data_IF_786319655643
#
_entry.id   IF_786319655643
#
_cell.length_a   1.000
_cell.length_b   1.000
_cell.length_c   1.000
_cell.angle_alpha   90.00
_cell.angle_beta   90.00
_cell.angle_gamma   90.00
#
_symmetry.space_group_name_H-M   'P 1'
#
loop_
_entity.id
_entity.type
_entity.pdbx_description
1 polymer ?
#
# COMPACT_ATOMS: atom_id res chain seq x y z
N UNK A 1 -14.03 17.54 21.86
CA UNK A 1 -13.24 19.18 21.97
C UNK A 1 -12.48 19.58 20.75
N UNK A 2 -12.57 20.25 19.92
CA UNK A 2 -11.83 21.18 19.08
C UNK A 2 -10.62 21.76 19.18
N UNK A 3 -9.87 21.97 18.17
CA UNK A 3 -8.15 22.55 18.60
C UNK A 3 -8.28 23.95 19.23
N UNK A 4 -10.10 24.23 18.88
CA UNK A 4 -10.43 25.86 19.35
C UNK A 4 -11.51 26.02 20.66
N UNK A 5 -11.25 24.88 21.68
CA UNK A 5 -11.75 24.71 22.69
C UNK A 5 -12.92 24.23 22.46
N UNK A 6 -14.23 24.29 21.32
CA UNK A 6 -15.22 24.49 20.84
C UNK A 6 -15.48 22.69 21.55
N UNK A 7 -16.95 22.87 21.37
CA UNK A 7 -17.25 21.53 21.95
C UNK A 7 -18.98 20.94 20.72
N UNK A 8 -18.40 19.70 20.00
CA UNK A 8 -19.83 19.09 19.52
C UNK A 8 -20.43 18.25 20.06
N UNK A 9 -21.98 18.17 20.20
CA UNK A 9 -22.12 16.65 20.41
C UNK A 9 -22.97 15.67 19.23
N UNK A 10 -22.71 14.27 19.64
CA UNK A 10 -23.05 13.50 18.40
C UNK A 10 -24.25 12.45 19.38
N UNK A 11 -25.12 11.89 17.88
CA UNK A 11 -25.79 10.75 18.56
C UNK A 11 -25.06 9.33 17.95
N UNK A 12 -24.46 9.77 16.88
CA UNK A 12 -23.38 8.78 16.35
C UNK A 12 -22.20 9.30 15.70
N UNK A 13 -20.91 8.35 15.89
CA UNK A 13 -19.84 9.19 15.34
C UNK A 13 -18.81 8.09 14.31
N UNK A 14 -18.51 8.36 13.28
CA UNK A 14 -17.55 8.31 12.33
C UNK A 14 -16.11 8.54 12.59
N UNK A 15 -15.37 7.85 12.42
CA UNK A 15 -13.66 7.82 13.23
C UNK A 15 -12.78 7.82 11.76
N UNK A 16 -13.32 8.30 10.87
CA UNK A 16 -12.14 8.37 9.47
C UNK A 16 -10.74 9.26 9.15
N UNK A 17 -10.42 9.22 10.14
CA UNK A 17 -9.05 10.35 10.21
C UNK A 17 -7.72 9.33 9.27
N UNK A 18 -7.82 8.11 8.92
CA UNK A 18 -6.82 7.87 8.21
C UNK A 18 -5.85 7.04 9.17
N UNK A 19 -4.64 7.59 8.02
CA UNK A 19 -3.19 7.88 9.13
C UNK A 19 -1.94 8.48 8.75
N UNK A 20 -1.15 9.16 9.07
CA UNK A 20 -0.22 10.10 9.28
C UNK A 20 1.28 8.98 8.35
N UNK A 21 1.94 9.57 7.65
CA UNK A 21 3.37 9.29 7.59
C UNK A 21 4.18 9.01 8.66
N UNK A 22 4.68 7.78 8.80
CA UNK A 22 5.74 7.04 9.86
C UNK A 22 7.15 8.17 9.17
N UNK A 23 6.97 9.04 10.39
CA UNK A 23 8.49 9.59 10.27
C UNK A 23 9.54 9.07 10.55
N UNK A 24 10.69 9.48 9.70
CA UNK A 24 11.96 9.10 10.26
C UNK A 24 12.19 9.32 11.53
N UNK A 25 13.46 8.54 12.52
CA UNK A 25 13.79 8.80 13.86
C UNK A 25 14.96 8.88 13.69
N UNK A 26 15.59 9.46 12.55
CA UNK A 26 17.19 9.40 13.04
C UNK A 26 17.47 11.15 12.62
N UNK A 27 18.64 11.40 12.92
CA UNK A 27 19.34 12.71 12.81
C UNK A 27 18.75 13.13 11.27
N UNK A 28 18.32 14.88 11.18
CA UNK A 28 18.04 15.37 10.03
C UNK A 28 16.88 15.11 9.43
N UNK A 29 16.01 14.02 9.55
CA UNK A 29 14.66 13.85 9.52
C UNK A 29 14.06 14.89 9.00
N UNK A 30 13.62 16.52 10.06
CA UNK A 30 13.08 17.31 9.61
C UNK A 30 13.86 18.93 9.05
N UNK A 31 14.85 18.05 8.29
CA UNK A 31 15.78 19.14 7.13
C UNK A 31 14.63 19.82 6.06
N UNK A 32 14.77 20.53 5.61
CA UNK A 32 14.14 21.39 4.24
C UNK A 32 14.77 19.84 3.03
N UNK A 33 13.66 19.87 1.95
CA UNK A 33 13.91 18.62 1.53
C UNK A 33 13.42 17.05 1.40
N UNK A 34 13.26 17.51 2.85
CA UNK A 34 12.42 15.83 3.28
C UNK A 34 10.99 15.75 3.32
N UNK A 35 10.62 15.26 2.10
CA UNK A 35 8.96 14.90 1.80
C UNK A 35 8.18 13.77 2.17
N UNK A 36 7.42 13.62 2.68
CA UNK A 36 5.92 12.65 2.96
C UNK A 36 5.09 12.85 1.49
N UNK A 37 4.53 11.50 1.16
CA UNK A 37 3.37 11.75 0.25
C UNK A 37 2.34 11.22 0.24
N UNK A 38 1.48 12.40 1.30
CA UNK A 38 0.10 11.92 1.63
C UNK A 38 -0.98 13.06 1.37
N UNK A 39 -0.75 14.43 1.47
CA UNK A 39 -1.66 14.93 1.72
C UNK A 39 -1.66 16.04 0.11
N UNK A 40 -2.25 16.78 -0.44
CA UNK A 40 -1.97 17.48 -1.75
C UNK A 40 -0.89 18.48 -1.62
N UNK A 41 -1.02 19.10 -0.32
CA UNK A 41 0.14 20.08 0.41
C UNK A 41 1.84 19.22 0.19
N UNK A 42 1.81 17.95 0.41
CA UNK A 42 3.37 17.67 0.54
C UNK A 42 3.21 17.71 -1.46
N UNK A 43 2.32 17.19 -2.20
CA UNK A 43 3.13 16.91 -3.27
C UNK A 43 3.34 18.36 -4.04
N UNK A 44 2.18 19.43 -4.03
CA UNK A 44 2.37 20.78 -4.40
C UNK A 44 4.01 21.37 -3.94
N UNK A 45 4.25 21.25 -2.67
CA UNK A 45 5.88 20.93 -2.11
C UNK A 45 6.69 20.85 -2.81
N UNK A 46 6.47 19.56 -3.04
CA UNK A 46 7.68 18.31 -4.22
C UNK A 46 7.43 19.30 -5.43
N UNK A 47 6.58 19.15 -5.93
CA UNK A 47 6.65 19.87 -7.74
C UNK A 47 6.92 21.09 -7.66
N UNK A 48 6.93 22.25 -6.56
CA UNK A 48 7.69 23.56 -6.55
C UNK A 48 8.96 23.28 -6.13
N UNK A 49 9.73 22.13 -5.05
CA UNK A 49 11.23 22.14 -5.02
C UNK A 49 12.19 21.61 -6.29
N UNK A 50 10.64 20.46 -7.37
CA UNK A 50 11.40 20.04 -8.19
C UNK A 50 12.05 20.79 -9.53
N UNK A 51 11.96 21.93 -9.70
CA UNK A 51 13.07 22.79 -10.72
C UNK A 51 14.57 22.65 -10.22
N UNK A 52 15.15 22.89 -9.13
CA UNK A 52 15.95 23.06 -8.26
C UNK A 52 16.57 21.37 -7.84
N UNK A 53 15.81 20.56 -7.73
CA UNK A 53 16.22 19.14 -7.48
C UNK A 53 17.00 18.54 -8.54
N UNK A 54 18.25 17.92 -8.95
CA UNK A 54 18.71 16.62 -9.09
C UNK A 54 18.67 15.34 -8.96
N UNK A 55 19.22 15.25 -7.41
CA UNK A 55 19.35 14.00 -7.36
C UNK A 55 18.30 13.69 -5.70
N UNK A 56 17.49 12.75 -6.28
CA UNK A 56 16.61 12.55 -4.72
C UNK A 56 16.66 10.68 -4.10
N UNK A 57 16.34 10.77 -3.22
CA UNK A 57 16.65 9.59 -2.66
C UNK A 57 15.26 9.09 -2.16
N UNK A 58 14.73 7.80 -2.42
CA UNK A 58 13.37 6.98 -1.81
C UNK A 58 14.01 6.56 -0.83
N UNK A 59 13.18 6.66 0.61
CA UNK A 59 13.07 5.92 1.26
C UNK A 59 12.06 4.79 1.55
N UNK A 60 12.17 3.63 0.87
CA UNK A 60 11.24 2.60 1.08
C UNK A 60 10.72 2.36 -0.53
N UNK A 61 10.52 0.49 -0.79
CA UNK A 61 9.98 0.33 -1.70
C UNK A 61 9.14 -0.34 -1.93
N UNK A 62 7.98 0.59 -1.25
CA UNK A 62 6.73 -0.24 -1.26
C UNK A 62 6.33 0.84 -2.56
N UNK A 63 4.59 0.35 -2.83
CA UNK A 63 3.99 1.04 -3.90
C UNK A 63 4.20 3.06 -4.22
N UNK A 64 3.85 3.12 -2.92
CA UNK A 64 4.17 5.07 -2.73
C UNK A 64 5.49 4.93 -3.27
N UNK A 65 6.38 4.25 -3.06
CA UNK A 65 8.16 5.31 -2.74
C UNK A 65 8.29 5.09 -4.45
N UNK A 66 7.80 3.20 -4.65
CA UNK A 66 8.27 3.12 -6.22
C UNK A 66 7.16 4.34 -6.82
N UNK A 67 5.79 4.21 -7.21
CA UNK A 67 5.06 5.61 -7.64
C UNK A 67 6.09 6.65 -7.99
N UNK A 68 6.18 6.95 -6.96
CA UNK A 68 6.90 8.38 -6.70
C UNK A 68 8.03 8.10 -7.64
N UNK A 69 9.43 7.29 -7.22
CA UNK A 69 10.68 7.37 -8.18
C UNK A 69 10.25 7.16 -9.42
N UNK A 70 8.87 6.43 -10.03
CA UNK A 70 8.64 6.80 -11.54
C UNK A 70 8.45 8.08 -12.06
N UNK A 71 7.32 8.60 -11.35
CA UNK A 71 7.17 9.77 -11.61
C UNK A 71 8.34 10.78 -11.61
N UNK A 72 9.80 10.55 -10.78
CA UNK A 72 10.65 11.86 -11.02
C UNK A 72 11.97 11.04 -11.70
N UNK A 73 11.57 10.20 -11.46
CA UNK A 73 12.91 9.45 -12.93
C UNK A 73 12.03 10.10 -14.40
N UNK A 74 10.39 9.58 -14.62
CA UNK A 74 10.27 10.33 -15.80
C UNK A 74 10.00 12.26 -15.98
N UNK A 75 10.75 13.03 -14.60
CA UNK A 75 11.33 14.45 -14.79
C UNK A 75 12.26 14.30 -15.15
N UNK A 76 13.10 13.55 -15.50
CA UNK A 76 14.80 13.33 -15.24
C UNK A 76 15.84 12.96 -14.42
N UNK A 77 14.71 13.58 -13.13
CA UNK A 77 15.75 13.46 -12.08
C UNK A 77 16.49 11.90 -11.59
N UNK A 78 17.89 11.85 -11.40
CA UNK A 78 18.50 10.75 -10.77
C UNK A 78 17.91 10.51 -9.41
N UNK A 79 17.94 8.89 -9.66
CA UNK A 79 16.64 8.39 -8.48
C UNK A 79 17.38 7.25 -7.89
N UNK A 80 17.58 7.22 -6.59
CA UNK A 80 18.20 5.88 -5.61
C UNK A 80 16.80 5.54 -5.25
N UNK A 81 16.46 4.25 -4.84
CA UNK A 81 15.44 4.21 -4.03
C UNK A 81 16.67 3.00 -2.88
N UNK A 82 16.23 3.66 -1.76
CA UNK A 82 16.39 2.63 -1.02
C UNK A 82 15.51 1.42 0.08
N UNK A 83 15.73 0.15 -0.20
CA UNK A 83 14.71 -1.13 0.07
C UNK A 83 15.45 -1.33 1.65
N UNK A 84 14.74 -1.66 2.82
CA UNK A 84 15.18 -2.08 3.84
C UNK A 84 15.35 -3.48 3.81
N UNK A 85 14.28 -4.60 2.90
CA UNK A 85 14.40 -5.98 2.82
C UNK A 85 14.73 -6.12 1.73
N UNK A 86 15.06 -7.37 1.22
CA UNK A 86 15.91 -7.95 0.10
C UNK A 86 15.01 -8.37 -1.34
N UNK A 87 14.10 -7.61 -1.60
CA UNK A 87 13.77 -6.99 -2.42
C UNK A 87 12.40 -5.92 -1.77
N UNK A 88 11.61 -5.06 -3.28
CA UNK A 88 11.05 -4.32 -2.93
C UNK A 88 9.45 -4.94 -2.73
N UNK A 89 8.29 -4.09 -2.65
CA UNK A 89 7.29 -4.75 -2.20
C UNK A 89 7.29 -5.65 -1.60
N UNK A 90 8.20 -6.16 -0.60
CA UNK A 90 8.24 -7.25 0.34
C UNK A 90 7.20 -7.64 1.11
N UNK A 91 6.12 -7.15 1.50
CA UNK A 91 5.04 -6.84 2.33
C UNK A 91 3.75 -6.85 2.09
N UNK A 92 3.60 -6.80 0.57
CA UNK A 92 2.36 -7.24 -0.40
C UNK A 92 2.19 -7.86 -1.55
N UNK A 93 3.49 -7.84 -2.07
CA UNK A 93 3.37 -9.04 -3.32
C UNK A 93 4.13 -9.88 -3.04
N UNK A 94 4.71 -11.11 -3.80
CA UNK A 94 5.27 -12.45 -4.01
C UNK A 94 6.51 -11.81 -5.01
N UNK A 95 7.59 -12.66 -4.78
CA UNK A 95 9.14 -12.00 -5.33
C UNK A 95 8.57 -12.03 -6.34
N UNK A 96 7.88 -12.34 -7.83
CA UNK A 96 7.99 -12.56 -9.07
C UNK A 96 7.67 -11.03 -9.45
N UNK A 97 6.83 -10.78 -8.66
CA UNK A 97 6.40 -9.34 -9.18
C UNK A 97 7.13 -8.47 -8.54
N UNK A 98 7.98 -8.26 -7.12
CA UNK A 98 9.21 -7.81 -7.08
C UNK A 98 10.52 -7.46 -8.25
N UNK A 99 10.99 -8.44 -8.52
CA UNK A 99 11.94 -9.17 -9.31
C UNK A 99 11.38 -8.03 -10.61
N UNK A 100 10.14 -8.19 -11.17
CA UNK A 100 9.49 -7.09 -12.30
C UNK A 100 9.91 -6.11 -11.96
N UNK A 101 9.45 -5.54 -11.08
CA UNK A 101 9.32 -3.60 -10.79
C UNK A 101 10.75 -3.50 -10.67
N UNK A 102 11.69 -3.94 -9.66
CA UNK A 102 13.19 -4.06 -9.60
C UNK A 102 13.80 -3.55 -11.14
N UNK A 103 13.79 -5.02 -12.09
CA UNK A 103 14.10 -4.63 -13.81
C UNK A 103 13.40 -3.39 -14.21
N UNK A 104 12.03 -3.16 -14.43
CA UNK A 104 11.24 -2.03 -14.39
C UNK A 104 11.74 -0.91 -14.37
N UNK A 105 12.26 0.17 -13.14
CA UNK A 105 12.65 0.49 -12.62
C UNK A 105 14.27 0.97 -12.85
N UNK A 106 14.73 -0.20 -12.84
CA UNK A 106 16.69 0.01 -13.18
C UNK A 106 16.63 0.20 -14.80
N UNK A 107 15.67 -0.22 -15.66
CA UNK A 107 15.38 0.33 -17.15
C UNK A 107 15.32 1.34 -16.98
N UNK A 108 14.62 2.30 -16.08
CA UNK A 108 14.24 3.72 -16.29
C UNK A 108 15.02 4.56 -16.16
N UNK A 109 16.54 3.61 -15.53
CA UNK A 109 17.49 4.53 -14.91
C UNK A 109 17.20 4.79 -13.46
N UNK A 110 16.84 3.90 -12.30
CA UNK A 110 16.25 4.17 -10.99
C UNK A 110 17.64 3.02 -10.35
N UNK A 111 18.42 4.10 -9.67
CA UNK A 111 19.26 2.89 -8.98
C UNK A 111 18.52 2.39 -7.46
N UNK A 112 18.11 0.59 -7.56
CA UNK A 112 17.71 0.51 -6.36
C UNK A 112 18.32 -0.20 -5.56
N UNK A 113 18.82 -0.14 -3.88
CA UNK A 113 19.69 -1.01 -3.05
C UNK A 113 18.47 -1.30 -2.27
N UNK A 114 18.61 -2.51 -2.24
CA UNK A 114 17.99 -3.80 -1.45
C UNK A 114 19.12 -3.97 -0.37
N UNK A 115 17.93 -4.14 0.79
CA UNK A 115 19.18 -4.70 2.49
C UNK A 115 19.93 -3.42 2.74
N UNK A 116 19.22 -2.21 2.01
CA UNK A 116 19.83 -1.00 2.47
C UNK A 116 19.88 -0.19 3.88
N UNK A 117 20.83 -0.04 4.32
CA UNK A 117 20.36 0.43 6.22
C UNK A 117 21.32 1.89 5.95
N UNK A 118 20.25 3.10 6.05
CA UNK A 118 20.80 4.02 6.33
C UNK A 118 21.03 4.63 7.70
N UNK A 119 22.08 5.39 8.03
CA UNK A 119 22.03 5.49 9.85
C UNK A 119 20.84 7.12 9.74
N UNK A 120 21.46 8.50 9.08
CA UNK A 120 20.93 9.81 9.16
C UNK A 120 20.42 9.86 7.76
N UNK A 121 20.50 11.69 7.77
CA UNK A 121 20.04 13.00 6.70
C UNK A 121 21.25 13.85 6.86
N UNK A 122 21.82 14.08 6.21
CA UNK A 122 22.91 15.19 5.81
C UNK A 122 21.86 16.33 5.74
N UNK A 123 22.99 17.63 6.03
CA UNK A 123 22.50 18.83 5.16
C UNK A 123 23.44 20.22 5.49
N UNK A 124 23.12 20.77 4.88
CA UNK A 124 23.71 22.47 4.97
C UNK A 124 22.68 23.44 4.77
N UNK A 125 22.84 24.27 5.62
CA UNK A 125 22.02 25.96 5.33
C UNK A 125 20.37 25.25 5.85
N UNK A 126 20.34 24.18 6.64
CA UNK A 126 19.38 23.73 7.09
C UNK A 126 18.18 22.57 6.01
N UNK A 127 18.68 22.70 4.13
CA UNK A 127 18.50 21.43 3.60
C UNK A 127 18.99 20.25 3.62
N UNK A 128 18.99 19.68 3.27
CA UNK A 128 19.19 17.93 2.67
C UNK A 128 20.00 18.04 1.99
N UNK A 129 20.90 17.81 1.89
CA UNK A 129 22.12 17.01 0.98
C UNK A 129 22.71 15.80 0.83
N UNK A 130 22.38 15.14 1.13
CA UNK A 130 22.50 13.82 1.37
C UNK A 130 21.99 12.80 2.13
N UNK A 131 22.23 11.26 2.00
CA UNK A 131 21.81 10.78 2.65
C UNK A 131 22.87 9.78 3.46
N UNK A 132 23.53 9.29 4.73
CA UNK A 132 24.25 8.81 5.25
C UNK A 132 23.95 7.24 5.11
N UNK A 133 24.66 6.57 4.60
CA UNK A 133 24.77 4.73 5.10
C UNK A 133 25.04 4.66 6.13
N UNK A 134 24.53 3.42 6.45
CA UNK A 134 24.68 2.72 7.42
C UNK A 134 26.44 2.18 8.16
N UNK A 135 27.51 2.01 6.38
CA UNK A 135 28.36 1.56 6.33
C UNK A 135 29.58 2.98 5.77
N UNK A 136 28.77 4.08 6.22
CA UNK A 136 29.46 5.71 6.24
C UNK A 136 29.28 6.08 4.80
N UNK A 137 29.18 5.72 3.91
CA UNK A 137 29.08 6.20 3.07
C UNK A 137 27.90 6.92 2.69
N UNK A 138 27.72 7.74 1.81
CA UNK A 138 27.25 9.12 1.56
C UNK A 138 26.34 9.09 -0.12
N UNK A 139 25.09 8.77 0.14
CA UNK A 139 24.12 9.46 -1.53
C UNK A 139 24.36 10.75 -1.37
N UNK A 140 24.19 11.67 -2.44
CA UNK A 140 24.09 12.72 -2.77
C UNK A 140 22.08 12.82 -2.85
N UNK A 141 21.82 13.95 -2.20
CA UNK A 141 20.28 14.06 -1.92
C UNK A 141 19.95 15.71 -1.67
N UNK A 142 19.34 16.39 -3.11
CA UNK A 142 18.57 17.47 -3.13
C UNK A 142 17.21 17.20 -2.57
N UNK A 143 16.61 16.25 -2.74
CA UNK A 143 15.74 15.81 -1.92
C UNK A 143 15.10 14.47 -1.62
N UNK A 144 14.55 14.64 -0.30
CA UNK A 144 14.46 12.81 0.00
C UNK A 144 12.76 12.74 0.11
N UNK A 145 12.62 11.44 -0.60
CA UNK A 145 10.84 11.28 -0.67
C UNK A 145 10.49 9.83 0.48
N UNK A 146 10.17 10.06 1.85
CA UNK A 146 9.85 8.99 2.50
C UNK A 146 9.00 7.92 2.79
N UNK A 147 8.24 7.06 2.42
CA UNK A 147 7.51 6.22 1.79
C UNK A 147 7.76 4.73 2.75
N UNK A 148 7.86 4.66 3.61
CA UNK A 148 8.16 3.51 4.86
C UNK A 148 6.59 3.28 5.52
N UNK A 149 5.30 3.91 5.04
CA UNK A 149 4.24 3.44 5.53
C UNK A 149 3.56 4.42 6.60
N UNK A 150 2.33 4.18 6.97
CA UNK A 150 1.45 5.10 8.25
C UNK A 150 1.70 4.85 9.61
N UNK A 151 1.29 5.32 10.00
CA UNK A 151 0.76 5.44 11.72
C UNK A 151 -0.54 5.84 11.46
N UNK A 152 -2.04 4.95 12.14
CA UNK A 152 -2.92 4.99 12.41
C UNK A 152 -3.33 6.37 13.31
N UNK A 153 -4.12 7.58 12.99
CA UNK A 153 -4.35 8.52 13.60
C UNK A 153 -5.68 8.13 14.64
N UNK A 154 -5.50 7.43 14.94
CA UNK A 154 -6.23 6.70 16.58
C UNK A 154 -6.24 7.24 17.87
N UNK A 155 -5.00 7.87 18.33
CA UNK A 155 -4.90 8.13 19.57
C UNK A 155 -6.02 8.94 20.47
N UNK A 156 -6.57 9.91 20.11
CA UNK A 156 -8.16 10.55 20.67
C UNK A 156 -8.68 9.39 20.29
N UNK A 157 -9.52 8.12 19.75
CA UNK A 157 -10.15 6.65 20.61
C UNK A 157 -9.60 5.96 21.34
N UNK A 158 -7.85 5.80 21.15
CA UNK A 158 -7.46 4.87 22.10
C UNK A 158 -7.46 5.75 23.46
N UNK A 159 -7.16 7.01 23.90
CA UNK A 159 -7.37 7.97 24.92
C UNK A 159 -9.13 7.66 25.58
N UNK A 160 -9.89 7.47 24.85
CA UNK A 160 -11.32 7.55 25.23
C UNK A 160 -11.25 5.83 25.50
N UNK A 161 -10.68 4.79 25.66
CA UNK A 161 -10.94 3.49 25.70
C UNK A 161 -11.04 2.79 24.92
N UNK A 162 -10.88 3.08 23.53
CA UNK A 162 -10.95 1.85 22.50
C UNK A 162 -10.18 0.65 22.39
N UNK A 163 -11.06 -0.43 22.01
CA UNK A 163 -10.14 -1.63 21.98
C UNK A 163 -9.09 -1.42 20.77
N UNK A 164 -7.70 -1.55 21.05
CA UNK A 164 -6.78 -1.11 20.17
C UNK A 164 -5.72 -1.54 19.72
N UNK A 165 -5.14 -2.15 18.27
CA UNK A 165 -3.67 -2.72 18.18
C UNK A 165 -2.98 -1.99 16.92
N UNK A 166 -2.92 -2.00 15.79
CA UNK A 166 -2.00 -1.97 15.15
C UNK A 166 -3.39 -0.16 14.27
N UNK A 167 -4.09 0.13 15.03
CA UNK A 167 -5.45 0.81 15.04
C UNK A 167 -6.36 0.76 15.98
N UNK A 168 -7.29 1.08 15.53
CA UNK A 168 -8.86 0.87 16.02
C UNK A 168 -9.27 -0.37 15.62
N UNK A 169 -9.27 -1.57 16.82
CA UNK A 169 -10.10 -2.44 16.48
C UNK A 169 -11.87 -2.06 16.40
N UNK A 170 -12.51 -3.00 15.00
CA UNK A 170 -14.01 -2.69 15.08
C UNK A 170 -14.45 -4.15 14.70
N UNK A 171 -15.88 -4.31 15.08
CA UNK A 171 -16.42 -5.75 14.35
C UNK A 171 -16.84 -5.56 12.91
N UNK A 172 -17.94 -6.01 12.32
CA UNK A 172 -17.63 -6.28 10.85
C UNK A 172 -19.24 -5.38 10.50
N UNK A 173 -19.25 -4.22 11.45
CA UNK A 173 -20.29 -3.27 11.30
C UNK A 173 -19.75 -2.07 11.36
N UNK A 174 -18.16 -1.96 11.41
CA UNK A 174 -17.45 -1.11 11.82
C UNK A 174 -17.48 -0.10 13.11
N UNK A 175 -18.11 -0.95 13.73
CA UNK A 175 -18.62 -0.67 14.95
C UNK A 175 -17.52 -0.78 16.26
N UNK A 176 -16.53 0.41 16.92
CA UNK A 176 -15.86 -0.07 17.50
C UNK A 176 -16.56 -0.15 19.33
N UNK A 177 -15.49 -0.33 20.28
CA UNK A 177 -15.91 -1.02 21.50
C UNK A 177 -16.46 -0.09 22.14
N UNK A 178 -16.14 1.16 21.96
CA UNK A 178 -17.16 2.26 22.25
C UNK A 178 -18.89 2.76 22.06
N UNK A 179 -19.38 2.67 22.60
CA UNK A 179 -21.04 2.96 22.52
C UNK A 179 -21.19 4.12 21.73
N UNK A 180 -21.95 3.47 20.29
CA UNK A 180 -22.24 4.63 19.40
C UNK A 180 -21.00 5.51 18.58
N UNK A 181 -19.53 4.58 18.73
CA UNK A 181 -18.71 5.37 17.64
C UNK A 181 -18.01 3.91 16.86
N UNK A 182 -18.25 4.72 15.58
CA UNK A 182 -17.80 3.78 14.12
C UNK A 182 -16.23 3.93 14.29
N UNK A 183 -15.38 3.39 13.40
CA UNK A 183 -13.93 3.70 12.96
C UNK A 183 -14.01 2.99 11.24
N UNK A 184 -13.43 3.51 10.54
CA UNK A 184 -13.35 3.49 8.83
C UNK A 184 -12.68 3.73 8.38
N UNK A 185 -12.16 3.16 6.98
CA UNK A 185 -10.21 3.40 5.99
C UNK A 185 -9.45 2.85 7.10
N UNK A 186 -8.48 3.50 6.71
CA UNK A 186 -6.74 3.08 6.89
C UNK A 186 -6.63 2.86 8.49
N UNK A 187 -7.22 3.69 9.10
CA UNK A 187 -7.13 3.54 10.68
C UNK A 187 -7.91 2.55 11.53
N UNK A 188 -8.71 1.48 11.04
CA UNK A 188 -10.02 0.29 11.16
C UNK A 188 -9.07 -0.82 10.74
N UNK A 189 -9.30 -1.73 12.30
CA UNK A 189 -8.51 -3.13 12.28
C UNK A 189 -10.03 -3.68 12.53
N UNK A 190 -9.81 -4.94 10.82
CA UNK A 190 -11.60 -5.62 11.23
C UNK A 190 -10.59 -6.77 10.91
N UNK A 191 -11.59 -8.35 11.22
CA UNK A 191 -11.54 -9.60 11.08
C UNK A 191 -12.00 -9.82 9.51
N UNK A 192 -10.86 -10.22 8.86
CA UNK A 192 -10.91 -10.07 7.38
C UNK A 192 -11.34 -11.73 6.53
N UNK A 193 -12.16 -12.18 6.04
CA UNK A 193 -12.47 -13.85 5.43
C UNK A 193 -11.52 -14.17 4.75
N UNK A 194 -11.15 -13.34 3.59
CA UNK A 194 -9.63 -13.53 3.22
C UNK A 194 -8.29 -13.25 3.37
N UNK A 195 -8.39 -12.69 5.11
CA UNK A 195 -7.05 -13.40 5.43
C UNK A 195 -7.28 -14.26 6.75
N UNK A 196 -7.68 -15.36 6.41
CA UNK A 196 -8.33 -16.85 7.83
C UNK A 196 -8.64 -16.41 8.46
N UNK A 197 -9.97 -15.05 8.69
CA UNK A 197 -10.05 -14.56 9.73
C UNK A 197 -9.24 -13.38 10.64
N UNK A 198 -8.13 -13.57 10.10
CA UNK A 198 -7.23 -12.12 10.59
C UNK A 198 -7.57 -11.25 10.92
N UNK A 199 -7.39 -10.58 12.35
CA UNK A 199 -7.45 -9.40 11.95
C UNK A 199 -5.98 -8.79 11.55
N UNK A 200 -6.64 -7.51 10.41
CA UNK A 200 -5.66 -6.62 9.66
C UNK A 200 -6.21 -5.03 8.97
N UNK A 201 -5.28 -4.29 8.94
CA UNK A 201 -5.85 -3.19 8.35
C UNK A 201 -5.81 -3.25 6.98
N UNK A 202 -6.50 -2.65 6.68
CA UNK A 202 -6.49 -2.69 5.10
C UNK A 202 -6.45 -1.02 4.74
N UNK A 203 -4.86 -0.43 4.23
CA UNK A 203 -4.74 0.75 3.59
C UNK A 203 -5.15 0.98 2.06
N UNK A 204 -6.30 0.98 1.48
CA UNK A 204 -6.91 1.04 0.19
C UNK A 204 -8.24 1.79 0.14
N UNK A 205 -8.07 2.57 -0.88
CA UNK A 205 -9.88 2.78 -1.61
C UNK A 205 -11.00 2.31 -1.28
N UNK A 206 -10.86 1.08 -1.96
CA UNK A 206 -11.68 -0.11 -1.81
C UNK A 206 -12.54 -0.37 -0.53
N UNK A 207 -11.10 -0.24 0.47
CA UNK A 207 -11.51 -0.98 1.59
C UNK A 207 -12.31 0.67 2.57
N UNK A 208 -12.12 1.62 2.31
CA UNK A 208 -12.49 3.05 3.12
C UNK A 208 -13.83 2.93 2.42
N UNK A 209 -14.46 3.16 1.22
CA UNK A 209 -15.39 2.92 0.20
C UNK A 209 -16.29 2.15 1.05
N UNK A 210 -15.97 0.73 1.03
CA UNK A 210 -17.00 -0.31 1.91
C UNK A 210 -16.95 -0.13 3.11
N UNK A 211 -16.20 -0.07 3.88
CA UNK A 211 -16.53 0.67 5.41
C UNK A 211 -17.34 1.37 5.43
N UNK A 212 -16.97 2.93 4.67
CA UNK A 212 -18.09 3.62 4.50
C UNK A 212 -19.20 3.21 5.03
N UNK A 213 -19.62 2.67 3.44
CA UNK A 213 -20.93 2.20 2.92
C UNK A 213 -21.88 0.60 4.37
N UNK A 214 -21.27 0.50 5.03
CA UNK A 214 -21.28 -0.51 5.71
C UNK A 214 -21.80 0.08 7.03
N UNK A 215 -20.49 1.27 7.53
CA UNK A 215 -21.20 2.10 8.72
C UNK A 215 -22.58 2.69 8.45
N UNK A 216 -22.43 3.67 7.18
CA UNK A 216 -23.70 4.48 6.72
C UNK A 216 -25.14 3.47 7.40
N UNK A 217 -24.97 2.10 6.38
CA UNK A 217 -26.13 1.05 6.80
C UNK A 217 -26.48 0.42 8.08
N UNK A 218 -25.17 0.28 8.33
CA UNK A 218 -25.61 -0.17 10.44
C UNK A 218 -26.68 0.98 11.13
N UNK A 219 -25.65 2.36 10.54
CA UNK A 219 -26.82 3.73 11.41
C UNK A 219 -27.94 3.46 11.04
N UNK A 220 -28.26 3.69 9.72
CA UNK A 220 -29.46 3.95 8.68
C UNK A 220 -30.57 2.26 8.92
N UNK A 221 -30.02 1.57 9.89
CA UNK A 221 -30.85 0.33 9.71
C UNK A 221 -31.02 -0.66 9.84
N UNK A 222 -30.49 -0.55 8.19
CA UNK A 222 -30.30 -1.53 7.07
C UNK A 222 -29.20 -2.23 7.33
N UNK A 223 -29.01 -3.09 8.43
CA UNK A 223 -27.17 -3.64 8.92
C UNK A 223 -26.52 -4.81 7.47
N UNK A 224 -25.43 -4.60 6.97
CA UNK A 224 -25.09 -5.45 6.52
C UNK A 224 -23.68 -6.05 6.54
N UNK A 225 -22.76 -6.59 7.26
CA UNK A 225 -21.76 -7.21 7.31
C UNK A 225 -20.09 -6.70 6.32
N UNK A 226 -19.69 -6.39 6.53
CA UNK A 226 -18.41 -5.94 5.40
C UNK A 226 -17.50 -7.34 5.41
N UNK A 227 -18.20 -7.67 4.04
CA UNK A 227 -17.64 -8.73 3.49
C UNK A 227 -16.92 -8.64 1.72
N UNK A 228 -16.41 -7.19 1.65
CA UNK A 228 -16.10 -7.04 0.23
C UNK A 228 -14.65 -7.77 0.13
N UNK A 229 -14.65 -8.44 -1.04
CA UNK A 229 -13.27 -9.02 -1.81
C UNK A 229 -12.16 -7.66 -1.80
N UNK A 230 -11.12 -7.80 -0.84
CA UNK A 230 -10.26 -6.57 -0.99
C UNK A 230 -9.38 -6.62 -2.47
N UNK A 231 -9.38 -5.51 -2.71
CA UNK A 231 -8.77 -5.23 -4.54
C UNK A 231 -8.11 -3.91 -3.85
N UNK A 232 -6.91 -3.96 -4.92
CA UNK A 232 -5.84 -2.59 -5.32
C UNK A 232 -5.21 -2.44 -6.47
N UNK A 233 -4.89 -1.57 -6.92
CA UNK A 233 -4.21 -0.72 -7.84
C UNK A 233 -2.51 0.37 -7.92
N UNK A 234 -1.80 -0.27 -8.71
CA UNK A 234 -0.95 0.91 -8.48
C UNK A 234 -0.12 1.03 -9.82
N UNK A 235 -0.18 2.64 -9.98
CA UNK A 235 -0.09 2.58 -11.50
C UNK A 235 1.95 3.49 -11.39
N UNK A 236 2.22 2.82 -12.77
CA UNK A 236 3.90 3.19 -12.67
C UNK A 236 4.23 3.09 -14.12
N UNK A 237 5.08 4.38 -14.67
CA UNK A 237 5.45 3.78 -15.83
C UNK A 237 3.57 4.09 -16.88
N UNK A 238 3.96 3.20 -17.75
CA UNK A 238 2.92 2.41 -18.51
C UNK A 238 2.01 1.28 -17.90
N UNK A 239 2.87 0.95 -16.76
CA UNK A 239 2.41 -0.74 -16.04
C UNK A 239 1.25 0.32 -15.21
N UNK A 240 0.33 -0.97 -15.40
CA UNK A 240 -0.91 -1.13 -14.76
C UNK A 240 -0.86 -1.68 -13.71
N UNK A 241 -1.03 -2.36 -12.33
CA UNK A 241 -1.02 -3.29 -11.59
C UNK A 241 -2.89 -2.87 -11.21
N UNK A 242 -3.09 -4.09 -10.94
CA UNK A 242 -4.52 -4.33 -10.19
C UNK A 242 -4.87 -5.37 -9.62
N UNK A 243 -4.72 -5.60 -8.35
CA UNK A 243 -4.56 -6.88 -6.97
C UNK A 243 -6.13 -7.32 -6.87
N UNK A 244 -6.45 -8.47 -6.89
CA UNK A 244 -7.26 -8.63 -6.48
C UNK A 244 -7.22 -10.00 -4.67
N UNK A 245 -8.24 -9.73 -4.20
CA UNK A 245 -7.50 -10.84 -3.10
C UNK A 245 -6.47 -10.32 -1.97
N UNK A 246 -6.40 -11.27 -0.77
CA UNK A 246 -4.70 -11.00 -0.32
C UNK A 246 -3.74 -12.08 -0.55
N UNK A 247 -2.46 -11.53 -0.82
CA UNK A 247 -1.58 -13.05 -1.07
C UNK A 247 -1.24 -13.35 -0.07
N UNK A 248 -1.16 -12.98 1.33
CA UNK A 248 -0.71 -13.24 2.90
C UNK A 248 -0.82 -14.98 3.28
N UNK A 249 0.05 -15.78 3.23
CA UNK A 249 -0.01 -17.29 3.11
C UNK A 249 0.36 -17.61 2.21
N UNK A 250 0.21 -17.34 0.77
CA UNK A 250 0.55 -18.17 -0.27
C UNK A 250 1.74 -19.38 0.24
N UNK A 251 1.38 -20.15 -0.64
CA UNK A 251 2.70 -21.40 -0.92
C UNK A 251 3.43 -21.64 -1.88
N UNK A 252 2.13 -21.18 -3.29
CA UNK A 252 2.55 -21.29 -4.71
C UNK A 252 2.62 -19.90 -5.61
N UNK A 253 2.85 -19.82 -6.48
CA UNK A 253 2.51 -18.85 -7.48
C UNK A 253 2.25 -19.24 -8.60
N UNK A 254 1.54 -19.17 -9.35
CA UNK A 254 1.54 -19.45 -10.56
C UNK A 254 1.36 -18.09 -11.73
N UNK A 255 2.74 -18.40 -13.09
CA UNK A 255 2.59 -17.28 -13.83
C UNK A 255 1.98 -17.58 -14.96
N UNK A 256 1.30 -16.33 -14.95
CA UNK A 256 0.48 -16.44 -16.75
C UNK A 256 0.58 -15.47 -17.66
N UNK A 257 0.89 -15.77 -18.66
CA UNK A 257 0.93 -14.68 -19.30
C UNK A 257 2.71 -14.69 -19.43
N UNK A 258 3.38 -13.46 -20.24
CA UNK A 258 4.91 -13.41 -20.24
C UNK A 258 5.12 -11.86 -19.60
N UNK A 259 5.99 -11.85 -18.78
CA UNK A 259 6.80 -10.53 -17.57
C UNK A 259 7.65 -9.59 -18.58
N UNK A 260 8.40 -10.58 -19.31
CA UNK A 260 9.53 -9.78 -20.20
C UNK A 260 8.00 -9.27 -21.50
N UNK A 261 6.66 -9.42 -21.80
CA UNK A 261 6.05 -8.99 -22.29
C UNK A 261 5.31 -7.29 -21.38
N UNK A 262 5.46 -7.27 -20.27
CA UNK A 262 4.80 -6.15 -19.54
C UNK A 262 3.53 -6.19 -19.61
N UNK A 263 3.16 -7.89 -19.63
CA UNK A 263 1.54 -7.98 -19.24
C UNK A 263 1.35 -9.56 -18.96
N UNK A 264 1.18 -9.26 -17.66
CA UNK A 264 1.12 -11.05 -17.24
C UNK A 264 0.35 -10.88 -15.94
N UNK A 265 0.03 -12.12 -15.41
CA UNK A 265 -0.62 -12.11 -14.07
C UNK A 265 0.07 -13.03 -13.33
N UNK A 266 -0.05 -12.65 -11.92
CA UNK A 266 0.56 -13.72 -10.85
C UNK A 266 -0.94 -14.26 -10.25
N UNK A 267 -0.89 -15.56 -9.57
CA UNK A 267 -2.16 -16.22 -9.20
C UNK A 267 -1.78 -16.58 -8.06
N UNK A 268 -1.73 -16.43 -7.11
CA UNK A 268 -1.25 -16.72 -5.73
C UNK A 268 -2.87 -17.58 -4.49
N UNK A 269 -1.42 -19.25 -4.30
CA UNK A 269 -2.26 -20.40 -4.08
C UNK A 269 -1.78 -20.60 -2.76
N UNK A 270 -2.72 -20.96 -1.96
CA UNK A 270 -2.39 -21.79 -0.59
C UNK A 270 -3.06 -23.28 -0.79
N UNK A 271 -2.59 -24.14 -0.69
CA UNK A 271 -2.79 -25.59 -1.04
C UNK A 271 -4.13 -25.75 -1.88
N UNK A 272 -3.19 -25.21 -3.15
CA UNK A 272 -4.33 -25.27 -4.20
C UNK A 272 -5.48 -24.69 -4.48
N UNK A 273 -5.72 -23.48 -3.65
CA UNK A 273 -6.54 -22.65 -3.38
C UNK A 273 -6.23 -21.01 -3.81
N UNK A 274 -7.16 -20.26 -4.95
CA UNK A 274 -6.64 -19.30 -5.40
C UNK A 274 -6.69 -17.93 -4.13
N UNK A 275 -5.92 -17.41 -4.13
CA UNK A 275 -5.76 -16.52 -2.48
C UNK A 275 -6.02 -14.80 -3.51
N UNK A 276 -5.04 -14.89 -4.16
CA UNK A 276 -5.04 -13.66 -5.06
C UNK A 276 -4.58 -13.39 -6.55
N UNK A 277 -4.62 -12.37 -7.14
CA UNK A 277 -4.09 -12.20 -8.52
C UNK A 277 -3.43 -10.98 -8.27
N UNK A 278 -2.44 -10.61 -8.70
CA UNK A 278 -1.63 -9.42 -9.35
C UNK A 278 -1.47 -9.16 -10.79
N UNK A 279 -2.11 -8.93 -11.31
CA UNK A 279 -2.39 -8.24 -13.06
C UNK A 279 -2.05 -7.40 -13.00
N UNK A 280 -0.56 -7.49 -14.13
CA UNK A 280 0.17 -6.60 -14.96
C UNK A 280 -0.27 -6.47 -15.95
N UNK A 281 -0.98 -5.05 -16.39
CA UNK A 281 -1.36 -5.08 -17.74
C UNK A 281 -2.43 -6.06 -18.32
N UNK A 282 -3.27 -6.70 -17.44
CA UNK A 282 -3.96 -7.60 -17.35
C UNK A 282 -5.58 -7.74 -16.94
N UNK A 283 -5.99 -6.37 -17.55
CA UNK A 283 -7.34 -5.97 -16.72
C UNK A 283 -8.64 -7.24 -16.58
N UNK A 284 -8.47 -7.87 -17.95
CA UNK A 284 -9.29 -9.24 -18.47
C UNK A 284 -9.25 -10.11 -17.09
N UNK A 285 -7.82 -10.34 -16.65
CA UNK A 285 -7.33 -11.55 -15.90
C UNK A 285 -7.98 -10.80 -14.41
N UNK A 286 -7.73 -9.76 -14.03
CA UNK A 286 -8.11 -9.17 -13.35
C UNK A 286 -9.50 -9.04 -12.80
N UNK A 287 -10.48 -8.79 -13.63
CA UNK A 287 -12.00 -8.87 -13.91
C UNK A 287 -12.14 -10.51 -13.33
N UNK A 288 -11.80 -11.45 -14.23
CA UNK A 288 -12.76 -12.79 -14.19
C UNK A 288 -11.46 -13.71 -12.90
N UNK A 289 -10.65 -13.11 -12.69
CA UNK A 289 -9.77 -13.50 -11.13
C UNK A 289 -10.81 -13.35 -9.92
N UNK A 290 -11.65 -12.40 -9.60
CA UNK A 290 -12.23 -12.04 -8.74
C UNK A 290 -13.10 -13.44 -8.44
N UNK A 291 -13.79 -13.74 -9.09
CA UNK A 291 -14.91 -15.25 -8.95
C UNK A 291 -13.69 -16.10 -8.22
N UNK A 292 -12.41 -16.42 -9.05
CA UNK A 292 -11.65 -17.76 -8.28
C UNK A 292 -11.47 -17.25 -7.08
N UNK A 293 -10.74 -16.16 -6.38
CA UNK A 293 -10.87 -15.12 -4.94
C UNK A 293 -11.92 -15.42 -4.30
N UNK A 294 -13.22 -15.38 -4.54
CA UNK A 294 -14.59 -15.73 -4.22
C UNK A 294 -14.98 -16.91 -3.64
N UNK A 295 -14.48 -17.72 -4.70
CA UNK A 295 -14.94 -19.19 -4.69
C UNK A 295 -13.72 -19.99 -3.95
N UNK A 296 -12.44 -19.74 -3.77
CA UNK A 296 -11.55 -20.23 -3.21
C UNK A 296 -11.12 -21.14 -4.21
N UNK A 297 -11.49 -21.23 -5.78
CA UNK A 297 -11.54 -22.31 -6.22
C UNK A 297 -10.18 -22.76 -6.38
N UNK A 298 -10.02 -24.45 -6.88
CA UNK A 298 -8.52 -24.80 -7.25
C UNK A 298 -8.40 -25.84 -8.81
N UNK A 299 -8.06 -24.34 -9.39
CA UNK A 299 -8.50 -24.79 -10.95
C UNK A 299 -7.33 -26.28 -11.10
N UNK A 300 -7.19 -26.45 -12.43
CA UNK A 300 -5.71 -27.41 -12.91
C UNK A 300 -4.49 -26.28 -13.07
N UNK A 301 -3.33 -26.41 -12.33
CA UNK A 301 -2.23 -25.62 -12.43
C UNK A 301 -1.95 -25.49 -14.01
N UNK A 302 -1.57 -26.42 -14.89
CA UNK A 302 -1.28 -26.26 -15.78
C UNK A 302 -2.28 -25.39 -17.02
N UNK A 303 -3.44 -25.18 -16.64
CA UNK A 303 -4.60 -24.43 -17.47
C UNK A 303 -4.69 -23.24 -16.90
N UNK A 304 -4.85 -23.18 -15.34
CA UNK A 304 -4.10 -21.78 -14.93
C UNK A 304 -2.87 -20.93 -15.48
N UNK A 305 -1.99 -21.73 -16.10
CA UNK A 305 -0.28 -20.92 -15.99
C UNK A 305 -1.23 -20.71 -17.74
N UNK A 306 -1.73 -20.95 -18.82
CA UNK A 306 -1.90 -20.89 -19.71
C UNK A 306 -2.99 -19.51 -20.50
N UNK A 307 -2.04 -18.49 -20.61
CA UNK A 307 -2.68 -17.20 -21.19
C UNK A 307 -4.19 -17.08 -21.97
N UNK A 308 -3.81 -18.32 -22.53
CA UNK A 308 -5.15 -18.14 -24.16
C UNK A 308 -6.45 -19.37 -23.20
N UNK A 309 -6.35 -19.56 -22.76
CA UNK A 309 -7.83 -20.10 -21.60
C UNK A 309 -8.58 -19.28 -20.95
N UNK A 310 -9.78 -18.66 -21.10
CA UNK A 310 -9.87 -17.39 -20.16
C UNK A 310 -10.69 -17.91 -18.87
N UNK A 311 -10.30 -17.18 -17.85
CA UNK A 311 -9.94 -17.59 -16.35
C UNK A 311 -11.10 -17.90 -16.16
N UNK A 312 -12.31 -17.14 -16.70
CA UNK A 312 -13.69 -17.55 -16.16
C UNK A 312 -14.44 -18.69 -16.65
N UNK A 313 -13.85 -19.75 -17.68
CA UNK A 313 -13.73 -20.56 -17.33
C UNK A 313 -13.34 -22.19 -16.55
N UNK A 314 -12.36 -21.53 -15.83
CA UNK A 314 -11.81 -21.84 -14.71
C UNK A 314 -12.51 -22.07 -13.70
N UNK A 315 -13.67 -21.75 -13.60
CA UNK A 315 -14.65 -22.01 -12.26
C UNK A 315 -15.79 -23.31 -12.71
N UNK A 316 -15.27 -24.40 -12.02
CA UNK A 316 -15.94 -25.52 -12.30
C UNK A 316 -17.44 -25.32 -11.24
N UNK A 317 -18.17 -25.83 -11.77
CA UNK A 317 -19.35 -25.88 -11.32
C UNK A 317 -19.27 -26.64 -9.73
#
# INVERSE_FOLDING_TARGET
>A
MLSDGSRIGYGKLIWATGGAPRRLSCSGSDLMGVHNVRTRADADRMLAETPKVQNVVVIGGGYIGLEAAAVLAKLGKQVTVLEAMDRVLARVAGEPLSRFYEAEHRAHGVEIHLNAKMDCLIGHDGWVTGVRMSDGSVLPADMVVVGIGIVPAVEPLIAAGAASGNGVEVDEFCQTSLPNIYAIGDCAIHANPFAGGQRIRLESVQNANDQAITAARHIAGDAAPYHAVPWFWSNQYDLKLQTIGLSLGYDEVVVRGQSAARSFTLVYLSKGKVLALDCVNSVKDYVQGKALVITQATPDKSVLANPEIPIKSLLVS
#
